data_IF_496508545642
#
_entry.id   IF_496508545642
#
_cell.length_a   1.000
_cell.length_b   1.000
_cell.length_c   1.000
_cell.angle_alpha   90.00
_cell.angle_beta   90.00
_cell.angle_gamma   90.00
#
_symmetry.space_group_name_H-M   'P 1'
#
loop_
_entity.id
_entity.type
_entity.pdbx_description
1 polymer ?
#
# COMPACT_ATOMS: atom_id res chain seq x y z
N UNK A 1 13.81 9.95 10.46
CA UNK A 1 13.84 9.11 8.73
C UNK A 1 12.50 9.07 8.15
N UNK A 2 11.85 9.74 6.89
CA UNK A 2 10.64 9.20 5.98
C UNK A 2 9.69 8.18 5.91
N UNK A 3 8.36 8.57 6.29
CA UNK A 3 7.88 7.10 6.06
C UNK A 3 6.74 6.61 5.37
N UNK A 4 6.27 8.28 4.90
CA UNK A 4 4.95 8.34 4.25
C UNK A 4 5.74 9.50 3.54
N UNK A 5 4.80 9.29 1.94
CA UNK A 5 4.86 10.68 1.32
C UNK A 5 3.51 10.89 0.34
N UNK A 6 3.62 12.60 0.16
CA UNK A 6 1.93 13.31 -0.38
C UNK A 6 3.00 13.64 -1.72
N UNK A 7 2.17 13.86 -2.59
CA UNK A 7 3.06 14.62 -3.88
C UNK A 7 1.73 15.41 -3.95
N UNK A 8 1.81 17.10 -4.11
CA UNK A 8 1.10 17.64 -4.13
C UNK A 8 0.88 18.18 -5.88
N UNK A 9 -0.38 18.68 -6.05
CA UNK A 9 -0.81 19.67 -7.40
C UNK A 9 -0.24 21.17 -6.87
N UNK A 10 0.77 21.58 -7.67
CA UNK A 10 1.41 23.07 -7.79
C UNK A 10 0.19 23.46 -8.30
N UNK A 11 -1.42 24.05 -7.26
CA UNK A 11 -2.48 24.90 -8.59
C UNK A 11 -1.95 26.53 -8.67
N UNK A 12 -2.34 26.94 -9.43
CA UNK A 12 -2.27 28.65 -9.80
C UNK A 12 -3.45 29.37 -8.67
N UNK A 13 -2.44 30.62 -8.53
CA UNK A 13 -3.17 31.94 -7.93
C UNK A 13 -4.25 31.73 -6.81
N UNK A 14 -4.27 31.98 -5.51
CA UNK A 14 -5.48 31.91 -4.66
C UNK A 14 -5.07 30.66 -3.13
N UNK A 15 -4.81 29.44 -3.91
CA UNK A 15 -4.40 28.29 -3.25
C UNK A 15 -3.39 28.06 -2.51
N UNK A 16 -2.40 29.34 -2.39
CA UNK A 16 -1.36 29.08 -1.12
C UNK A 16 -2.01 29.31 -0.45
N UNK A 17 -2.12 30.17 0.34
CA UNK A 17 -2.80 30.65 1.68
C UNK A 17 -3.81 29.01 1.96
N UNK A 18 -4.23 28.65 1.57
CA UNK A 18 -4.92 26.94 1.45
C UNK A 18 -3.95 25.68 1.81
N UNK A 19 -3.11 25.82 1.14
CA UNK A 19 -1.65 24.65 1.05
C UNK A 19 -0.99 25.44 2.47
N UNK A 20 -0.96 26.50 2.41
CA UNK A 20 -0.17 27.11 4.31
C UNK A 20 -1.01 26.49 5.27
N UNK A 21 -1.86 27.06 5.35
CA UNK A 21 -3.10 26.38 6.40
C UNK A 21 -2.46 25.33 6.64
N UNK A 22 -3.35 23.98 5.68
CA UNK A 22 -3.22 22.78 5.73
C UNK A 22 -1.86 22.38 6.25
N UNK A 23 -0.34 22.67 5.39
CA UNK A 23 0.86 22.56 6.14
C UNK A 23 0.90 22.92 7.44
N UNK A 24 0.49 23.82 7.96
CA UNK A 24 0.54 24.16 9.78
C UNK A 24 0.13 22.95 10.22
N UNK A 25 -1.18 22.74 10.18
CA UNK A 25 -2.00 21.87 10.30
C UNK A 25 -1.13 20.26 10.67
N UNK A 26 -0.52 20.32 9.59
CA UNK A 26 0.20 18.59 9.39
C UNK A 26 1.12 18.70 10.18
N UNK A 27 2.17 19.77 10.22
CA UNK A 27 3.19 19.98 11.11
C UNK A 27 3.00 19.75 13.01
N UNK A 28 1.72 19.90 13.45
CA UNK A 28 1.46 20.02 14.74
C UNK A 28 1.85 18.08 15.00
N UNK A 29 1.42 17.52 14.26
CA UNK A 29 1.33 15.78 13.91
C UNK A 29 2.73 14.96 13.71
N UNK A 30 2.90 16.11 12.23
CA UNK A 30 3.74 15.75 11.13
C UNK A 30 5.37 16.51 11.11
N UNK A 31 6.46 15.76 10.95
CA UNK A 31 7.42 16.40 10.90
C UNK A 31 7.11 16.17 9.16
N UNK A 32 7.64 17.42 8.58
CA UNK A 32 7.45 17.76 7.04
C UNK A 32 8.59 17.84 6.41
N UNK A 33 9.46 17.54 5.52
CA UNK A 33 10.52 17.49 4.42
C UNK A 33 9.71 17.62 3.09
N UNK A 34 10.48 18.83 2.64
CA UNK A 34 10.02 19.05 1.25
C UNK A 34 10.84 18.40 0.60
N UNK A 35 10.68 16.55 -0.34
CA UNK A 35 11.32 16.79 -1.14
C UNK A 35 11.50 17.35 -2.64
N UNK A 36 12.44 18.00 -2.75
CA UNK A 36 12.50 18.57 -4.35
C UNK A 36 11.87 19.79 -4.70
N UNK A 37 11.76 20.33 -5.71
CA UNK A 37 11.07 21.52 -6.02
C UNK A 37 9.81 21.40 -6.76
N UNK A 38 9.52 19.93 -6.66
CA UNK A 38 8.53 19.10 -7.60
C UNK A 38 7.10 18.86 -6.38
N UNK A 39 6.78 19.77 -4.86
CA UNK A 39 5.87 19.68 -4.19
C UNK A 39 5.74 18.30 -3.68
N UNK A 40 6.67 17.26 -3.75
CA UNK A 40 6.43 16.03 -2.50
C UNK A 40 7.38 16.93 -1.21
N UNK A 41 5.79 16.07 -0.12
CA UNK A 41 6.10 15.96 1.55
C UNK A 41 6.38 15.22 1.44
N UNK A 42 7.65 14.97 2.32
CA UNK A 42 7.85 13.51 2.97
C UNK A 42 7.22 13.64 4.59
N UNK A 43 6.69 13.13 4.95
CA UNK A 43 5.80 12.83 6.80
C UNK A 43 6.41 12.31 7.51
N UNK A 44 7.22 12.49 8.56
CA UNK A 44 7.71 11.57 9.49
C UNK A 44 6.60 11.92 10.63
N UNK A 45 5.81 10.55 10.96
CA UNK A 45 5.19 10.69 11.99
C UNK A 45 5.80 11.39 13.60
N UNK A 46 5.06 12.23 14.47
CA UNK A 46 5.80 12.99 15.37
C UNK A 46 5.77 11.83 16.33
N UNK A 47 6.15 10.82 16.40
CA UNK A 47 5.72 9.66 17.51
C UNK A 47 5.69 10.55 19.09
N UNK A 48 4.25 10.46 20.05
CA UNK A 48 4.03 10.27 21.08
C UNK A 48 4.51 9.00 21.56
N UNK A 49 6.44 8.77 22.20
CA UNK A 49 6.45 7.28 22.31
C UNK A 49 5.54 6.67 23.01
N UNK A 50 5.30 5.70 22.60
CA UNK A 50 4.81 4.52 23.42
C UNK A 50 5.90 3.83 24.04
N UNK A 51 6.30 4.72 25.34
CA UNK A 51 7.51 3.63 25.78
C UNK A 51 6.83 2.10 26.48
N UNK A 52 6.00 1.53 26.24
CA UNK A 52 5.80 0.63 27.08
C UNK A 52 5.68 -0.63 25.65
N UNK A 53 6.28 -0.22 24.29
CA UNK A 53 6.16 -1.45 23.24
C UNK A 53 8.00 -1.11 23.10
N UNK A 54 8.75 -2.78 23.81
CA UNK A 54 9.98 -2.32 23.45
C UNK A 54 10.27 -3.07 21.92
N UNK A 55 9.46 -3.43 20.99
CA UNK A 55 9.96 -3.68 19.75
C UNK A 55 10.13 -2.86 19.02
N UNK A 56 10.74 -2.63 18.13
CA UNK A 56 11.13 -1.51 16.95
C UNK A 56 10.22 -1.32 15.61
N UNK A 57 9.26 -1.33 15.87
CA UNK A 57 7.87 -0.67 14.82
C UNK A 57 8.37 -0.99 13.74
N UNK A 58 7.88 -1.54 12.81
CA UNK A 58 8.44 -2.17 11.28
C UNK A 58 8.29 -0.74 10.51
N UNK A 59 9.27 -0.74 9.18
CA UNK A 59 8.48 0.07 8.61
C UNK A 59 7.08 0.17 7.58
N UNK A 60 6.64 -0.69 7.69
CA UNK A 60 4.99 -0.90 7.28
C UNK A 60 4.31 -0.33 8.42
N UNK A 61 4.95 -0.79 9.86
CA UNK A 61 3.96 -0.39 10.32
C UNK A 61 3.72 1.05 11.28
N UNK A 62 5.19 1.79 10.61
CA UNK A 62 5.28 3.28 10.95
C UNK A 62 4.41 4.07 9.91
N UNK A 63 4.67 3.06 8.39
CA UNK A 63 3.76 3.60 7.23
C UNK A 63 2.18 3.77 7.47
N UNK A 64 1.80 2.91 8.14
CA UNK A 64 0.29 2.45 8.35
C UNK A 64 -0.03 3.53 9.91
N UNK A 65 0.64 3.93 10.82
CA UNK A 65 0.39 5.00 12.03
C UNK A 65 0.64 6.27 10.97
N UNK A 66 1.52 6.67 9.84
CA UNK A 66 1.22 7.65 9.63
C UNK A 66 -0.14 7.74 8.78
N UNK A 67 -0.88 6.96 7.97
CA UNK A 67 -1.61 7.14 7.20
C UNK A 67 -2.98 7.04 8.33
N UNK A 68 -2.65 6.24 9.22
CA UNK A 68 -4.04 6.43 10.02
C UNK A 68 -3.95 7.95 11.11
N UNK A 69 -2.84 8.41 11.17
CA UNK A 69 -2.63 9.73 11.97
C UNK A 69 -3.40 10.73 10.42
N UNK A 70 -3.41 10.51 9.41
CA UNK A 70 -3.47 11.48 8.47
C UNK A 70 -4.90 11.27 8.30
N UNK A 71 -5.52 10.16 7.90
CA UNK A 71 -7.10 10.39 8.16
C UNK A 71 -7.79 10.68 9.43
N UNK A 72 -7.45 10.76 10.57
CA UNK A 72 -8.05 11.45 11.36
C UNK A 72 -7.51 12.70 12.09
N UNK A 73 -6.75 13.55 11.12
CA UNK A 73 -7.51 14.53 10.65
C UNK A 73 -8.22 15.55 10.16
N UNK A 74 -8.77 16.15 10.46
CA UNK A 74 -9.58 16.62 10.37
C UNK A 74 -9.63 18.19 9.20
N UNK A 75 -10.50 18.74 8.88
CA UNK A 75 -10.50 20.04 8.40
C UNK A 75 -10.82 21.06 9.60
N UNK A 76 -10.18 21.77 9.97
CA UNK A 76 -10.14 22.81 10.98
C UNK A 76 -11.00 23.85 9.86
N UNK A 77 -12.11 24.59 11.14
CA UNK A 77 -13.43 25.38 10.59
C UNK A 77 -12.52 26.64 9.77
N UNK A 78 -11.63 27.27 9.99
CA UNK A 78 -11.25 28.06 9.51
C UNK A 78 -10.50 27.68 8.01
N UNK A 79 -9.65 26.28 7.51
CA UNK A 79 -9.72 25.97 6.60
C UNK A 79 -10.88 25.70 5.73
N UNK A 80 -11.95 25.22 6.37
CA UNK A 80 -13.14 24.94 5.87
C UNK A 80 -13.95 25.79 5.22
N UNK A 81 -13.83 27.28 5.65
CA UNK A 81 -14.29 28.31 5.74
C UNK A 81 -13.54 28.91 4.01
N UNK A 82 -12.22 28.84 4.06
CA UNK A 82 -11.30 29.06 3.09
C UNK A 82 -11.78 28.35 2.06
N UNK A 83 -12.39 27.06 2.11
CA UNK A 83 -13.05 26.12 1.16
C UNK A 83 -13.98 25.86 0.25
N UNK A 84 -15.06 26.40 1.34
CA UNK A 84 -16.53 26.65 0.84
C UNK A 84 -16.62 27.88 0.94
N UNK A 85 -16.41 28.24 -0.38
CA UNK A 85 -16.44 30.19 -0.97
C UNK A 85 -17.50 30.09 -0.26
N UNK A 86 -17.55 31.24 0.15
CA UNK A 86 -18.52 32.83 -0.04
C UNK A 86 -19.54 32.64 -1.19
N UNK A 87 -20.97 32.58 -0.43
CA UNK A 87 -22.13 31.79 -1.57
C UNK A 87 -23.20 31.43 -0.81
N UNK A 88 -24.14 32.62 -0.67
CA UNK A 88 -25.21 32.67 -0.05
C UNK A 88 -25.78 32.86 1.36
N UNK A 89 -25.58 34.13 2.32
CA UNK A 89 -26.52 34.23 3.57
C UNK A 89 -28.04 33.76 3.05
N UNK A 90 -28.32 32.29 3.25
CA UNK A 90 -29.12 31.21 3.19
C UNK A 90 -29.65 30.70 4.19
N UNK A 91 -30.12 30.74 5.46
CA UNK A 91 -31.13 29.68 5.85
C UNK A 91 -31.36 28.37 5.11
N UNK A 92 -30.43 27.73 5.52
CA UNK A 92 -31.09 26.16 5.49
C UNK A 92 -30.35 25.20 4.70
N UNK A 93 -29.09 25.50 4.70
CA UNK A 93 -28.16 24.64 3.59
C UNK A 93 -26.78 23.95 4.82
N UNK A 94 -26.68 22.14 5.16
CA UNK A 94 -26.68 21.71 5.71
C UNK A 94 -24.64 21.65 5.24
N UNK A 95 -23.91 22.19 5.74
CA UNK A 95 -22.13 22.34 5.19
C UNK A 95 -21.89 21.04 4.64
N UNK A 96 -21.39 21.01 4.00
CA UNK A 96 -20.71 19.99 2.89
C UNK A 96 -19.49 18.97 3.65
N UNK A 97 -18.68 20.08 5.13
CA UNK A 97 -18.06 19.63 6.25
C UNK A 97 -18.30 18.87 6.95
N UNK A 98 -20.42 18.47 7.20
CA UNK A 98 -20.91 17.32 8.42
C UNK A 98 -20.97 16.54 7.35
N UNK A 99 -20.39 16.42 5.94
CA UNK A 99 -20.90 14.90 5.30
C UNK A 99 -19.55 14.32 5.20
N UNK A 100 -18.49 14.70 5.17
CA UNK A 100 -16.84 14.02 5.38
C UNK A 100 -15.69 14.70 6.43
N UNK A 101 -15.72 14.47 7.38
CA UNK A 101 -14.84 14.75 8.63
C UNK A 101 -12.86 14.79 8.00
N UNK A 102 -12.99 13.76 7.20
CA UNK A 102 -11.36 13.31 7.21
C UNK A 102 -11.04 14.31 5.92
N UNK A 103 -9.62 15.10 6.66
CA UNK A 103 -8.81 16.08 5.36
C UNK A 103 -8.24 15.91 4.22
N UNK A 104 -8.05 14.00 4.30
CA UNK A 104 -7.54 13.70 3.04
C UNK A 104 -8.48 13.93 1.91
N UNK A 105 -9.93 13.17 2.50
CA UNK A 105 -11.12 12.36 1.54
C UNK A 105 -11.52 14.54 0.80
N UNK A 106 -11.54 15.12 1.49
CA UNK A 106 -11.18 16.53 0.71
C UNK A 106 -10.39 17.19 0.28
N UNK A 107 -8.91 16.95 0.53
CA UNK A 107 -8.20 17.09 -0.26
C UNK A 107 -7.69 16.12 -2.00
N UNK A 108 -8.54 15.13 -1.79
CA UNK A 108 -8.49 14.07 -2.59
C UNK A 108 -9.67 14.84 -3.72
N UNK A 109 -11.24 15.16 -3.15
CA UNK A 109 -12.15 15.53 -3.84
C UNK A 109 -11.99 16.99 -4.65
N UNK A 110 -11.37 17.71 -4.20
CA UNK A 110 -10.56 19.28 -4.89
C UNK A 110 -9.66 19.09 -6.02
N UNK A 111 -9.05 17.90 -5.71
CA UNK A 111 -7.73 17.07 -7.12
C UNK A 111 -6.28 18.29 -6.57
N UNK A 112 -6.14 18.27 -5.34
CA UNK A 112 -5.22 18.77 -4.28
C UNK A 112 -4.29 18.07 -4.43
N UNK A 113 -4.22 16.53 -4.25
CA UNK A 113 -3.06 15.63 -4.05
C UNK A 113 -3.18 14.65 -5.39
N UNK A 114 -1.72 14.68 -5.66
CA UNK A 114 -1.74 13.43 -6.79
C UNK A 114 -1.66 11.94 -6.45
N UNK A 115 -1.01 12.26 -5.03
CA UNK A 115 -0.52 11.00 -5.12
C UNK A 115 0.13 11.00 -3.66
N UNK A 116 -0.37 9.69 -3.14
CA UNK A 116 0.06 9.55 -1.76
C UNK A 116 0.53 8.09 -1.48
N UNK A 117 1.40 7.72 -0.46
CA UNK A 117 1.76 6.33 -0.02
C UNK A 117 2.76 6.51 0.75
N UNK A 118 2.91 4.75 1.28
CA UNK A 118 4.43 4.31 2.19
C UNK A 118 5.52 4.59 1.36
N UNK A 119 6.95 5.19 1.83
CA UNK A 119 8.15 5.32 1.26
C UNK A 119 8.65 4.29 1.17
N UNK A 120 8.45 3.36 -0.22
CA UNK A 120 9.29 1.97 -0.29
C UNK A 120 10.72 2.53 0.24
N UNK A 121 11.79 1.45 1.20
CA UNK A 121 13.07 1.19 1.02
C UNK A 121 13.78 0.46 -0.64
N UNK A 122 14.46 0.83 -1.43
CA UNK A 122 14.49 0.36 -2.09
C UNK A 122 15.97 -0.79 -1.94
N UNK A 123 16.37 -0.44 -1.16
CA UNK A 123 17.91 -1.21 -0.87
C UNK A 123 17.00 -2.54 -0.30
N UNK A 124 16.26 -2.27 1.31
CA UNK A 124 15.34 -3.72 1.62
C UNK A 124 14.95 -4.45 0.44
N UNK A 125 13.88 -4.29 0.04
CA UNK A 125 12.99 -4.89 -0.71
C UNK A 125 14.33 -5.51 -1.72
N UNK A 126 15.57 -4.96 -2.42
CA UNK A 126 16.87 -5.84 -3.02
C UNK A 126 16.87 -7.22 -1.98
N UNK A 127 17.50 -7.03 -0.67
CA UNK A 127 17.52 -7.86 -0.27
C UNK A 127 16.60 -8.95 0.20
N UNK A 128 15.40 -8.66 0.51
CA UNK A 128 14.03 -9.79 0.29
C UNK A 128 13.91 -10.21 -0.57
N UNK A 129 14.17 -9.97 -2.01
CA UNK A 129 14.10 -10.24 -3.00
C UNK A 129 15.05 -11.32 -3.64
N UNK A 130 16.31 -10.61 -3.22
CA UNK A 130 17.59 -12.25 -3.46
C UNK A 130 17.13 -13.27 -2.60
N UNK A 131 16.76 -12.74 -1.54
CA UNK A 131 16.80 -13.73 -0.48
C UNK A 131 15.38 -15.14 -0.87
N UNK A 132 14.67 -14.16 -1.44
CA UNK A 132 13.47 -15.38 -1.85
C UNK A 132 13.95 -16.11 -3.12
N UNK A 133 14.37 -15.50 -3.89
CA UNK A 133 15.24 -16.19 -5.01
C UNK A 133 16.00 -17.41 -4.68
N UNK A 134 16.94 -16.82 -3.41
CA UNK A 134 18.03 -17.69 -3.02
C UNK A 134 16.87 -19.16 -2.15
N UNK A 135 15.96 -19.23 -1.31
CA UNK A 135 15.50 -19.81 -0.49
C UNK A 135 14.62 -20.68 -1.24
N UNK A 136 14.84 -21.99 -0.65
CA UNK A 136 13.15 -23.30 -1.44
C UNK A 136 12.03 -22.58 -0.45
N UNK A 137 12.00 -21.61 0.56
CA UNK A 137 11.01 -21.51 1.29
C UNK A 137 11.05 -20.05 1.18
N UNK A 138 9.82 -19.18 1.11
CA UNK A 138 9.73 -17.86 1.32
C UNK A 138 9.79 -17.32 2.69
N UNK A 139 10.45 -16.53 2.87
CA UNK A 139 10.43 -15.57 3.88
C UNK A 139 9.15 -15.01 4.65
N UNK A 140 8.76 -15.92 4.97
CA UNK A 140 7.56 -14.87 5.08
C UNK A 140 7.28 -13.92 5.88
N UNK A 141 8.03 -14.16 7.19
CA UNK A 141 8.24 -12.57 8.70
C UNK A 141 8.59 -11.71 8.04
N UNK A 142 9.76 -11.75 7.47
CA UNK A 142 10.42 -10.53 6.75
C UNK A 142 9.30 -9.87 5.60
N UNK A 143 8.86 -10.72 4.89
CA UNK A 143 7.58 -10.59 3.85
C UNK A 143 6.16 -9.60 4.68
N UNK A 144 6.02 -10.47 5.81
CA UNK A 144 5.13 -9.70 6.70
C UNK A 144 5.69 -8.42 7.26
N UNK A 145 6.76 -8.50 7.67
CA UNK A 145 7.01 -6.91 8.13
C UNK A 145 7.31 -5.57 6.92
N UNK A 146 7.33 -6.26 5.94
CA UNK A 146 7.98 -5.65 4.82
C UNK A 146 6.75 -4.77 3.77
N UNK A 147 5.74 -6.19 3.42
CA UNK A 147 4.32 -6.15 2.57
C UNK A 147 3.28 -6.33 3.50
N UNK A 148 3.42 -6.52 4.83
CA UNK A 148 2.23 -6.94 5.62
C UNK A 148 1.86 -8.45 5.35
N UNK A 149 0.99 -8.68 6.30
CA UNK A 149 0.06 -9.84 6.52
C UNK A 149 -0.43 -10.55 5.09
N UNK A 150 -1.27 -9.52 4.54
CA UNK A 150 -1.80 -10.31 3.32
C UNK A 150 -0.70 -10.53 2.14
N UNK A 151 -0.11 -9.79 2.14
CA UNK A 151 1.30 -10.20 1.11
C UNK A 151 1.90 -11.20 1.25
N UNK A 152 2.18 -11.37 2.62
CA UNK A 152 2.92 -12.49 3.05
C UNK A 152 1.96 -14.07 3.17
N UNK A 153 0.90 -14.22 3.29
CA UNK A 153 0.02 -14.65 3.03
C UNK A 153 0.15 -15.27 1.96
N UNK A 154 0.08 -14.53 0.80
CA UNK A 154 -0.15 -14.76 -0.63
C UNK A 154 1.13 -15.83 -1.07
N UNK A 155 2.41 -15.31 -0.54
CA UNK A 155 3.64 -16.08 -0.97
C UNK A 155 3.92 -17.29 -0.21
N UNK A 156 3.24 -17.23 1.24
CA UNK A 156 2.98 -18.84 1.77
C UNK A 156 2.60 -19.32 0.91
N UNK A 157 1.07 -19.06 0.84
CA UNK A 157 -0.11 -20.29 0.24
C UNK A 157 0.69 -20.83 -1.32
N UNK A 158 1.02 -19.50 -1.81
CA UNK A 158 1.92 -20.20 -3.63
C UNK A 158 3.24 -20.94 -3.78
N UNK A 159 3.73 -20.80 -2.08
CA UNK A 159 4.70 -22.03 -1.63
C UNK A 159 4.29 -23.43 -1.50
N UNK A 160 3.23 -23.54 -0.31
CA UNK A 160 2.09 -24.55 -0.34
C UNK A 160 1.55 -24.88 -1.74
N UNK A 161 0.70 -24.50 -2.44
CA UNK A 161 0.17 -24.71 -3.67
C UNK A 161 1.58 -25.57 -5.06
N UNK A 162 2.35 -24.58 -4.83
CA UNK A 162 3.47 -25.45 -5.65
C UNK A 162 3.53 -26.93 -5.46
N UNK A 163 3.71 -27.14 -4.46
CA UNK A 163 4.59 -28.27 -3.14
C UNK A 163 3.31 -29.38 -3.63
N UNK A 164 1.97 -29.21 -3.67
CA UNK A 164 0.85 -29.85 -3.86
C UNK A 164 0.60 -30.02 -5.58
N UNK A 165 1.43 -29.40 -6.59
CA UNK A 165 1.25 -29.64 -7.97
C UNK A 165 2.35 -30.55 -8.05
N UNK A 166 3.46 -31.06 -7.04
CA UNK A 166 4.76 -31.53 -7.05
C UNK A 166 4.00 -33.25 -7.45
N UNK A 167 3.48 -33.63 -7.15
CA UNK A 167 2.97 -35.15 -6.72
C UNK A 167 2.21 -35.69 -8.48
N UNK A 168 1.27 -34.40 -8.37
CA UNK A 168 0.54 -35.05 -9.68
C UNK A 168 1.32 -34.17 -10.62
N UNK A 169 2.17 -33.71 -11.02
CA UNK A 169 2.84 -33.69 -11.88
C UNK A 169 4.03 -34.70 -12.44
N UNK A 170 4.60 -34.79 -10.98
CA UNK A 170 5.32 -36.48 -11.38
C UNK A 170 4.51 -37.32 -11.59
N UNK A 171 3.63 -37.83 -11.08
CA UNK A 171 2.74 -38.97 -11.61
C UNK A 171 2.30 -38.65 -13.10
N UNK A 172 1.75 -37.71 -13.91
CA UNK A 172 1.58 -36.79 -15.34
C UNK A 172 2.71 -37.67 -16.16
N UNK A 173 4.28 -37.15 -15.35
CA UNK A 173 5.49 -37.29 -16.43
C UNK A 173 5.85 -38.92 -16.32
N UNK A 174 5.51 -39.59 -15.03
CA UNK A 174 5.89 -40.88 -15.50
C UNK A 174 4.82 -41.78 -16.27
N UNK A 175 3.50 -41.38 -16.29
CA UNK A 175 2.69 -41.79 -16.98
C UNK A 175 3.21 -41.70 -18.63
N UNK A 176 3.43 -40.37 -18.70
CA UNK A 176 4.22 -40.04 -20.21
C UNK A 176 4.79 -40.66 -20.70
N UNK A 177 6.11 -41.08 -19.88
CA UNK A 177 7.42 -41.51 -19.99
C UNK A 177 6.94 -43.19 -20.34
N UNK A 178 6.04 -43.99 -19.44
CA UNK A 178 5.75 -45.20 -19.57
C UNK A 178 5.09 -45.71 -20.74
N UNK A 179 4.37 -44.36 -21.20
CA UNK A 179 3.31 -44.70 -22.71
C UNK A 179 4.78 -44.40 -23.71
N UNK A 180 5.70 -43.60 -23.61
CA UNK A 180 6.79 -43.14 -24.70
C UNK A 180 7.24 -44.55 -24.63
N UNK A 181 7.66 -45.41 -23.40
CA UNK A 181 8.55 -46.95 -23.40
C UNK A 181 7.84 -47.58 -24.15
N UNK A 182 6.73 -47.92 -23.93
CA UNK A 182 5.66 -48.97 -24.43
C UNK A 182 5.07 -48.81 -25.91
N UNK A 183 5.88 -47.90 -26.72
CA UNK A 183 4.96 -47.85 -27.96
C UNK A 183 3.81 -47.80 -28.02
N UNK A 184 2.97 -48.01 -27.51
CA UNK A 184 1.22 -47.97 -27.49
C UNK A 184 0.94 -46.12 -27.95
N UNK A 185 0.42 -46.13 -28.99
CA UNK A 185 -0.06 -44.57 -29.48
C UNK A 185 -1.41 -45.20 -29.26
N UNK A 186 -2.26 -43.80 -29.61
CA UNK A 186 -3.96 -44.45 -29.01
C UNK A 186 -4.41 -44.85 -30.07
N UNK A 187 -3.61 -45.04 -31.16
CA UNK A 187 -4.07 -46.15 -32.33
C UNK A 187 -3.69 -47.64 -32.10
N UNK A 188 -3.39 -47.85 -31.16
CA UNK A 188 -2.46 -49.30 -31.02
C UNK A 188 -2.83 -49.81 -29.50
N UNK A 189 -4.01 -49.42 -29.01
CA UNK A 189 -4.35 -49.42 -28.15
C UNK A 189 -5.28 -50.39 -28.04
N UNK A 190 -5.17 -51.99 -27.30
CA UNK A 190 -6.14 -52.75 -27.60
C UNK A 190 -7.59 -52.28 -25.94
N UNK A 191 -7.66 -51.57 -25.12
CA UNK A 191 -8.35 -51.64 -24.25
C UNK A 191 -9.35 -50.10 -24.79
N UNK A 192 -8.36 -49.18 -25.91
CA UNK A 192 -9.71 -48.20 -26.50
C UNK A 192 -10.82 -49.26 -27.94
N UNK A 193 -11.95 -49.69 -26.89
CA UNK A 193 -12.83 -50.36 -28.13
C UNK A 193 -13.07 -48.95 -29.17
N UNK A 194 -13.08 -48.00 -29.88
CA UNK A 194 -13.09 -47.21 -30.78
C UNK A 194 -12.53 -47.67 -32.59
N UNK A 195 -12.82 -49.38 -32.63
CA UNK A 195 -13.42 -50.35 -33.82
C UNK A 195 -13.42 -51.03 -33.24
#
# INVERSE_FOLDING_TARGET
MPDYYLHLRRHRRGSHLVLDAWRRQLRDRFELEEAGGGGILLLTLLDEADESSTAPLTGHERAAACARALAQCRADGPLADAFGGSGGSGSGGTSWLDADPSLMRFCKRKGFLRSHGPLHRPSEARSLWRRLLMSARPPVEELRAYFGEPVALYFEWMHCYSCWLGPPAVFGLLLWLASLRSGVSVDNNPYLSLY
#
